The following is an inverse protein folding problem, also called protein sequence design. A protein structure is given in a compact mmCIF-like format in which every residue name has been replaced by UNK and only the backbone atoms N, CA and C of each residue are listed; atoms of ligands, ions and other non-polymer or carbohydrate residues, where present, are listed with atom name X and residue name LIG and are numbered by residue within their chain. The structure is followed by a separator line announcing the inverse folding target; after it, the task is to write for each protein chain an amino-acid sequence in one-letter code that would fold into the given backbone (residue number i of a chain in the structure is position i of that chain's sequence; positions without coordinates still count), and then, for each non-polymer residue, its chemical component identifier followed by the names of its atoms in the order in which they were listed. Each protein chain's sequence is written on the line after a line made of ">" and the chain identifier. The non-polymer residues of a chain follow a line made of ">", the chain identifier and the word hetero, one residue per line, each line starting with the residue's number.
data_IF_143262399461
#
_entry.id   IF_143262399461
#
_cell.length_a   1.000
_cell.length_b   1.000
_cell.length_c   1.000
_cell.angle_alpha   90.00
_cell.angle_beta   90.00
_cell.angle_gamma   90.00
#
_symmetry.space_group_name_H-M   'P 1'
#
loop_
_entity.id
_entity.type
_entity.pdbx_description
1 polymer ?
#
# COMPACT_ATOMS: atom_id res chain seq x y z
N UNK A 1 2.62 -10.53 15.72
CA UNK A 1 1.63 -10.89 13.97
C UNK A 1 1.10 -10.07 13.41
N UNK A 2 2.01 -9.30 12.13
CA UNK A 2 0.94 -8.02 11.51
C UNK A 2 -0.02 -8.35 10.47
N UNK A 3 -1.34 -8.47 10.83
CA UNK A 3 -2.37 -8.86 10.26
C UNK A 3 -2.05 -7.91 8.85
N UNK A 4 -1.44 -8.20 7.76
CA UNK A 4 -1.32 -7.58 6.41
C UNK A 4 -1.67 -8.64 5.26
N UNK A 5 -2.50 -9.22 4.85
CA UNK A 5 -3.17 -9.74 3.73
C UNK A 5 -4.35 -10.14 3.42
N UNK A 6 -5.14 -9.31 3.75
CA UNK A 6 -6.77 -9.62 3.36
C UNK A 6 -7.00 -8.44 2.69
N UNK A 7 -6.98 -7.32 2.89
CA UNK A 7 -7.41 -5.50 2.35
C UNK A 7 -7.80 -5.60 0.80
N UNK A 8 -6.41 -5.69 0.32
CA UNK A 8 -6.30 -5.29 -0.85
C UNK A 8 -6.10 -6.83 -1.82
N UNK A 9 -6.12 -7.98 -1.65
CA UNK A 9 -6.13 -9.15 -2.26
C UNK A 9 -5.36 -9.14 -3.38
N UNK A 10 -6.23 -9.42 -4.66
CA UNK A 10 -5.77 -9.19 -5.69
C UNK A 10 -5.99 -8.08 -6.42
N UNK A 11 -6.49 -6.86 -5.92
CA UNK A 11 -6.26 -5.95 -6.52
C UNK A 11 -4.64 -5.02 -6.52
N UNK A 12 -4.23 -5.98 -5.68
CA UNK A 12 -2.81 -5.01 -5.26
C UNK A 12 -1.37 -5.98 -5.99
N UNK A 13 -1.04 -5.02 -6.73
CA UNK A 13 -0.29 -5.26 -7.93
C UNK A 13 1.38 -4.90 -7.40
N UNK A 14 2.57 -5.41 -7.38
CA UNK A 14 3.58 -5.07 -6.90
C UNK A 14 4.73 -5.27 -8.42
N UNK A 15 5.23 -4.21 -8.83
CA UNK A 15 6.13 -4.58 -9.67
C UNK A 15 7.37 -4.57 -9.13
N UNK A 16 8.31 -6.09 -9.85
CA UNK A 16 9.56 -6.45 -9.33
C UNK A 16 11.03 -5.79 -9.69
N UNK A 17 10.51 -5.28 -10.97
CA UNK A 17 11.54 -4.27 -11.47
C UNK A 17 11.88 -2.78 -10.98
N UNK A 18 10.59 -2.24 -11.15
CA UNK A 18 10.54 -0.82 -10.61
C UNK A 18 10.40 -0.65 -9.07
N UNK A 19 9.72 -2.12 -8.32
CA UNK A 19 9.33 -1.79 -6.82
C UNK A 19 7.87 -0.40 -6.59
N UNK A 20 7.28 -0.74 -8.44
CA UNK A 20 6.15 0.14 -7.92
C UNK A 20 4.95 -0.68 -7.99
N UNK A 21 4.14 0.29 -6.35
CA UNK A 21 2.96 -0.75 -5.96
C UNK A 21 1.93 0.02 -6.29
N UNK A 22 1.01 -0.72 -7.24
CA UNK A 22 -0.13 -0.20 -7.83
C UNK A 22 -1.53 -1.22 -6.83
N UNK A 23 -2.31 -0.32 -6.68
CA UNK A 23 -3.82 -0.93 -6.19
C UNK A 23 -4.76 -0.68 -7.03
N UNK A 24 -5.61 -1.55 -7.61
CA UNK A 24 -6.55 -1.45 -8.80
C UNK A 24 -7.71 -1.21 -8.54
N UNK A 25 -8.64 -0.91 -8.92
CA UNK A 25 -10.02 -0.70 -8.33
C UNK A 25 -10.17 -0.22 -7.21
N UNK A 26 -9.82 0.92 -7.21
CA UNK A 26 -10.14 1.81 -5.96
C UNK A 26 -11.53 2.48 -5.99
N UNK A 27 -11.99 1.96 -4.56
CA UNK A 27 -13.82 2.65 -4.87
C UNK A 27 -13.71 3.50 -3.69
N UNK A 28 -14.45 4.38 -3.47
CA UNK A 28 -14.89 5.55 -2.42
C UNK A 28 -14.63 4.89 -0.79
N UNK A 29 -15.07 3.62 -0.67
CA UNK A 29 -15.01 2.70 0.43
C UNK A 29 -13.23 2.72 0.89
N UNK A 30 -12.76 2.45 -0.25
CA UNK A 30 -11.27 2.62 -0.06
C UNK A 30 -10.47 3.81 0.12
N UNK A 31 -11.04 4.75 0.27
CA UNK A 31 -10.18 5.81 0.82
C UNK A 31 -10.08 6.33 2.13
N UNK A 32 -8.54 6.58 2.61
CA UNK A 32 -8.32 7.03 4.41
C UNK A 32 -6.91 6.93 4.14
N UNK A 33 -6.32 6.78 5.41
CA UNK A 33 -5.07 6.79 5.30
C UNK A 33 -4.35 5.28 5.15
N UNK A 34 -3.35 5.52 4.26
CA UNK A 34 -2.32 4.79 3.55
C UNK A 34 -1.11 5.09 4.60
N UNK A 35 -0.53 3.93 4.68
CA UNK A 35 1.08 4.10 5.42
C UNK A 35 1.71 2.97 4.59
N UNK A 36 2.81 3.22 3.70
CA UNK A 36 4.25 2.75 3.59
C UNK A 36 5.22 2.39 4.36
N UNK A 37 5.58 1.31 4.54
CA UNK A 37 6.78 1.29 5.15
C UNK A 37 7.72 0.63 4.34
N UNK A 38 8.65 0.78 3.84
CA UNK A 38 9.45 0.71 3.75
C UNK A 38 10.71 -0.19 4.51
N UNK A 39 11.37 -1.29 4.85
CA UNK A 39 12.21 -2.13 5.58
C UNK A 39 13.34 -2.07 5.00
N UNK A 40 14.26 -1.42 5.46
CA UNK A 40 15.48 -1.98 4.47
C UNK A 40 16.90 -2.16 5.69
N UNK A 41 17.92 -2.94 5.40
CA UNK A 41 18.93 -3.37 6.37
C UNK A 41 19.48 -1.87 6.61
N UNK A 42 19.60 -0.21 5.96
CA UNK A 42 20.07 0.75 6.47
C UNK A 42 19.02 1.75 7.54
N UNK A 43 17.70 1.01 7.42
CA UNK A 43 16.69 1.88 8.28
C UNK A 43 15.32 1.46 7.36
N UNK A 44 14.19 2.03 8.38
CA UNK A 44 12.76 1.89 8.55
C UNK A 44 12.64 2.88 8.05
N UNK A 45 11.83 3.52 6.69
CA UNK A 45 11.12 4.49 6.28
C UNK A 45 9.62 4.39 6.26
N UNK A 46 9.01 5.23 7.30
CA UNK A 46 7.41 4.86 7.06
C UNK A 46 6.91 6.59 6.39
N UNK A 47 5.82 6.41 5.11
CA UNK A 47 5.30 7.64 4.68
C UNK A 47 4.35 7.10 4.31
N UNK A 48 3.33 8.19 5.35
CA UNK A 48 1.89 8.18 5.07
C UNK A 48 1.04 8.81 4.44
N UNK A 49 0.25 8.37 3.93
CA UNK A 49 -0.47 9.11 2.24
C UNK A 49 -1.72 9.67 3.02
N UNK A 50 -2.61 10.00 2.62
CA UNK A 50 -3.80 10.04 3.07
C UNK A 50 -5.17 10.41 1.31
N UNK A 51 -5.75 8.88 1.01
CA UNK A 51 -6.52 9.15 -0.41
C UNK A 51 -7.18 9.29 0.02
N UNK A 52 -7.92 10.16 -1.22
CA UNK A 52 -9.79 10.52 -0.90
C UNK A 52 -10.28 10.23 -2.47
N UNK A 53 -11.23 9.23 -2.47
CA UNK A 53 -11.63 8.75 -4.12
C UNK A 53 -13.16 9.37 -3.99
N UNK A 54 -13.46 10.17 -4.85
CA UNK A 54 -14.77 10.90 -5.21
C UNK A 54 -15.78 9.99 -6.01
#
# INVERSE_FOLDING_TARGET
>A
MFSSNETFGDRLQLDSFTGNLTIRNIRNTDSGLYKLQIRSNRGNTDKTFNVTVY
#
